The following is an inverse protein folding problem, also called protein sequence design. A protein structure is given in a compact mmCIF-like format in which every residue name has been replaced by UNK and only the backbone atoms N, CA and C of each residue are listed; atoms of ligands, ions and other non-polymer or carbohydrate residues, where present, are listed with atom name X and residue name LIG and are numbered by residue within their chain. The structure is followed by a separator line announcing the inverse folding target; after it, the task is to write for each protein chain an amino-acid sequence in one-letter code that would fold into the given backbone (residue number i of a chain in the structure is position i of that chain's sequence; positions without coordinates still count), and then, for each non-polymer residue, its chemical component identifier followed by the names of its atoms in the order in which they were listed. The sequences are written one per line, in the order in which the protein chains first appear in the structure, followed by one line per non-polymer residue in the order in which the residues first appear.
data_IF_765607323900
#
_entry.id   IF_765607323900
#
_cell.length_a   1.000
_cell.length_b   1.000
_cell.length_c   1.000
_cell.angle_alpha   90.00
_cell.angle_beta   90.00
_cell.angle_gamma   90.00
#
_symmetry.space_group_name_H-M   'P 1'
#
loop_
_entity.id
_entity.type
_entity.pdbx_description
1 polymer ?
#
# COMPACT_ATOMS: atom_id res chain seq x y z
N UNK A 1 14.67 12.06 9.33
CA UNK A 1 14.36 10.85 8.94
C UNK A 1 15.03 9.38 8.50
N UNK A 2 15.03 8.53 8.90
CA UNK A 2 16.46 7.51 8.44
C UNK A 2 14.98 6.01 8.10
N UNK A 3 15.42 5.47 7.29
CA UNK A 3 14.29 4.57 6.32
C UNK A 3 15.93 3.08 6.47
N UNK A 4 15.13 2.04 7.71
CA UNK A 4 15.81 0.80 7.78
C UNK A 4 15.10 -0.23 6.92
N UNK A 5 15.96 -0.17 5.94
CA UNK A 5 15.83 -1.23 4.85
C UNK A 5 15.52 -2.99 4.72
N UNK A 6 15.13 -3.14 5.75
CA UNK A 6 14.78 -4.96 6.01
C UNK A 6 13.35 -4.72 5.69
N UNK A 7 13.53 -5.75 4.77
CA UNK A 7 12.17 -6.07 4.74
C UNK A 7 11.12 -6.74 5.90
N UNK A 8 11.41 -7.37 6.78
CA UNK A 8 10.72 -7.43 8.33
C UNK A 8 11.91 -7.73 9.06
N UNK A 9 12.16 -6.36 9.57
CA UNK A 9 12.83 -6.14 10.54
C UNK A 9 12.52 -7.07 11.74
N UNK A 10 11.37 -7.56 11.90
CA UNK A 10 10.48 -8.44 12.98
C UNK A 10 10.83 -9.90 12.65
N UNK A 11 11.85 -10.49 11.66
CA UNK A 11 11.79 -11.62 11.83
C UNK A 11 12.35 -12.53 12.31
N UNK A 12 13.35 -11.80 13.24
CA UNK A 12 13.98 -12.32 14.65
C UNK A 12 13.54 -11.71 15.54
N UNK A 13 12.65 -11.77 16.53
CA UNK A 13 11.94 -10.52 17.56
C UNK A 13 13.11 -10.54 18.31
N UNK A 14 13.95 -11.60 18.84
CA UNK A 14 15.01 -11.40 20.21
C UNK A 14 16.17 -10.47 19.89
N UNK A 15 16.41 -10.30 18.07
CA UNK A 15 17.02 -9.40 17.58
C UNK A 15 16.80 -8.34 17.87
N UNK A 16 15.73 -8.00 17.33
CA UNK A 16 15.22 -6.50 16.66
C UNK A 16 15.02 -5.71 18.81
N UNK A 17 14.36 -6.83 19.53
CA UNK A 17 14.69 -6.35 20.72
C UNK A 17 15.89 -5.85 20.76
N UNK A 18 17.21 -6.49 21.25
CA UNK A 18 18.50 -6.29 21.23
C UNK A 18 18.50 -4.61 20.50
N UNK A 19 18.43 -5.14 19.01
CA UNK A 19 19.32 -3.53 18.41
C UNK A 19 18.02 -2.65 18.85
N UNK A 20 16.55 -2.64 19.07
CA UNK A 20 16.29 -1.34 19.91
C UNK A 20 16.35 -0.94 21.36
N UNK A 21 16.85 -1.66 22.09
CA UNK A 21 17.56 -1.58 23.08
C UNK A 21 18.65 -0.59 23.46
N UNK A 22 19.66 -1.10 22.20
CA UNK A 22 20.90 -0.50 22.28
C UNK A 22 20.71 0.90 21.31
N UNK A 23 19.77 1.15 20.82
CA UNK A 23 19.33 2.49 19.96
C UNK A 23 18.91 3.57 21.08
N UNK A 24 17.78 2.66 22.11
CA UNK A 24 17.55 3.38 23.14
C UNK A 24 18.67 4.02 24.37
N UNK A 25 19.90 2.50 24.42
CA UNK A 25 20.92 2.93 25.63
C UNK A 25 21.88 3.89 25.26
N UNK A 26 22.35 3.76 23.70
CA UNK A 26 23.01 4.47 23.45
C UNK A 26 22.31 5.86 23.07
N UNK A 27 21.38 6.73 23.43
CA UNK A 27 20.82 7.67 22.94
C UNK A 27 20.59 7.68 21.79
N UNK A 28 20.94 7.20 20.99
CA UNK A 28 19.98 7.77 19.43
C UNK A 28 19.33 8.57 18.81
N UNK A 29 19.76 9.78 18.64
CA UNK A 29 18.20 10.29 18.33
C UNK A 29 17.77 11.09 17.14
N UNK A 30 17.29 9.40 16.47
CA UNK A 30 16.59 10.14 15.31
C UNK A 30 15.47 9.70 14.91
N UNK A 31 14.93 10.39 13.78
CA UNK A 31 13.38 9.58 13.54
C UNK A 31 13.66 8.69 12.55
N UNK A 32 12.93 7.27 12.79
CA UNK A 32 13.31 6.10 12.35
C UNK A 32 11.56 5.91 11.26
N UNK A 33 11.87 5.16 10.43
CA UNK A 33 10.91 4.73 10.08
C UNK A 33 11.05 2.54 9.41
N UNK A 34 10.53 2.00 9.31
CA UNK A 34 10.81 0.93 9.08
C UNK A 34 9.58 0.46 8.33
N UNK A 35 10.09 -0.82 7.85
CA UNK A 35 8.95 -2.06 7.28
C UNK A 35 9.10 -3.12 7.79
N UNK A 36 7.79 -2.98 7.59
CA UNK A 36 7.25 -4.31 8.84
C UNK A 36 5.68 -5.18 8.19
N UNK A 37 5.92 -6.47 8.61
CA UNK A 37 4.33 -7.12 8.30
C UNK A 37 2.98 -6.21 9.92
N UNK A 38 2.23 -6.68 9.23
CA UNK A 38 0.98 -6.31 10.29
C UNK A 38 1.34 -7.08 11.58
N UNK A 39 1.36 -8.01 11.54
CA UNK A 39 1.60 -9.39 12.66
C UNK A 39 2.32 -8.60 14.10
N UNK A 40 3.00 -7.00 13.87
CA UNK A 40 3.85 -6.51 14.95
C UNK A 40 3.30 -5.54 15.84
N UNK A 41 1.84 -5.32 15.25
CA UNK A 41 0.57 -4.64 15.90
C UNK A 41 0.15 -5.63 16.46
N UNK A 42 0.20 -6.40 16.78
CA UNK A 42 -0.43 -7.55 18.05
C UNK A 42 0.88 -7.40 19.19
N UNK A 43 2.05 -6.93 18.58
CA UNK A 43 2.94 -7.21 19.86
C UNK A 43 3.41 -5.88 20.71
N UNK A 44 2.63 -5.31 21.73
CA UNK A 44 2.33 -4.65 22.35
C UNK A 44 3.75 -3.32 23.34
N UNK A 45 4.91 -5.32 23.93
CA UNK A 45 6.19 -4.62 23.93
C UNK A 45 7.08 -3.81 23.23
N UNK A 46 7.24 -4.14 21.89
CA UNK A 46 7.76 -4.20 20.93
C UNK A 46 6.90 -2.98 20.13
N UNK A 47 5.93 -2.31 19.93
CA UNK A 47 4.91 -0.83 19.71
C UNK A 47 5.83 0.01 20.73
N UNK A 48 5.81 -0.55 22.15
CA UNK A 48 6.58 0.24 22.58
C UNK A 48 8.39 0.59 22.92
N UNK A 49 8.58 -0.62 22.75
CA UNK A 49 9.92 -0.33 22.58
C UNK A 49 10.54 0.43 21.39
N UNK A 50 9.65 0.43 19.98
CA UNK A 50 9.69 1.08 18.90
C UNK A 50 9.92 2.64 19.19
N UNK A 51 8.68 3.08 19.85
CA UNK A 51 8.41 4.32 20.36
C UNK A 51 9.49 4.98 21.18
N UNK A 52 10.08 4.47 22.02
CA UNK A 52 11.20 4.40 22.85
C UNK A 52 12.17 4.98 21.65
N UNK A 53 12.47 3.95 21.01
CA UNK A 53 13.75 4.16 20.06
C UNK A 53 14.17 4.99 19.32
N UNK A 54 12.67 5.65 18.94
CA UNK A 54 12.70 7.12 18.23
C UNK A 54 11.66 6.71 16.76
N UNK A 55 11.35 5.79 16.93
CA UNK A 55 10.55 5.86 15.70
C UNK A 55 9.25 6.24 16.09
N UNK A 56 8.96 6.47 14.34
CA UNK A 56 7.52 7.74 14.30
C UNK A 56 6.85 6.71 13.16
N UNK A 57 7.39 5.95 12.40
CA UNK A 57 6.10 5.38 11.58
C UNK A 57 6.37 3.90 10.78
N UNK A 58 5.52 3.23 10.96
CA UNK A 58 5.83 1.95 10.12
C UNK A 58 5.44 2.05 8.90
N UNK A 59 6.18 0.92 7.86
CA UNK A 59 5.61 1.24 7.08
C UNK A 59 5.30 -0.96 6.81
N UNK A 60 3.70 -0.59 6.93
CA UNK A 60 2.75 -2.18 7.22
C UNK A 60 2.61 -2.45 5.57
N UNK A 61 2.21 -4.17 5.50
CA UNK A 61 1.91 -4.62 4.26
C UNK A 61 0.22 -4.59 4.61
N UNK A 62 -0.41 -3.77 3.78
CA UNK A 62 -1.61 -4.23 4.36
C UNK A 62 -1.88 -4.99 2.88
N UNK A 63 -1.63 -4.64 1.87
CA UNK A 63 -1.76 -5.73 0.54
C UNK A 63 -2.30 -5.47 -0.19
N UNK A 64 -3.93 -5.93 0.37
CA UNK A 64 -5.05 -6.34 -0.52
C UNK A 64 -6.30 -5.55 0.63
N UNK A 65 -7.63 -4.89 0.10
CA UNK A 65 -8.56 -4.72 1.23
C UNK A 65 -9.84 -5.70 0.88
N UNK A 66 -9.59 -6.97 0.47
CA UNK A 66 -10.50 -7.47 0.23
C UNK A 66 -10.07 -8.91 0.39
N UNK A 67 -10.66 -9.66 1.15
CA UNK A 67 -10.19 -11.23 1.47
C UNK A 67 -10.28 -12.53 0.64
N UNK A 68 -11.00 -11.99 -0.75
CA UNK A 68 -10.96 -12.88 -1.63
C UNK A 68 -9.64 -12.87 -2.67
N UNK A 69 -9.11 -11.16 -2.43
CA UNK A 69 -7.39 -11.43 -2.85
C UNK A 69 -6.65 -12.12 -2.23
N UNK A 70 -7.01 -12.18 -0.84
CA UNK A 70 -5.82 -12.52 -0.09
C UNK A 70 -6.02 -14.36 -0.17
N UNK A 71 -7.26 -15.07 -0.27
CA UNK A 71 -7.39 -15.93 -0.55
C UNK A 71 -6.82 -16.80 -1.58
N UNK A 72 -7.23 -16.07 -2.60
CA UNK A 72 -6.33 -16.18 -4.09
C UNK A 72 -4.92 -16.28 -4.16
N UNK A 73 -4.46 -15.29 -3.20
CA UNK A 73 -2.72 -15.41 -3.52
C UNK A 73 -2.10 -16.35 -2.48
N UNK A 74 -2.88 -17.43 -1.47
CA UNK A 74 -2.63 -18.10 -0.34
C UNK A 74 -1.94 -17.31 0.93
N UNK A 75 -2.27 -16.11 1.08
CA UNK A 75 -2.14 -15.17 2.32
C UNK A 75 -3.27 -15.30 2.84
N UNK A 76 -3.01 -15.80 4.52
CA UNK A 76 -2.98 -16.17 5.66
C UNK A 76 -4.00 -14.84 6.39
N UNK A 77 -3.60 -13.99 5.86
CA UNK A 77 -3.99 -12.69 6.29
C UNK A 77 -5.49 -12.21 6.38
N UNK A 78 -6.13 -11.53 7.08
CA UNK A 78 -7.88 -11.05 6.72
C UNK A 78 -7.50 -9.62 6.79
N UNK A 79 -8.44 -8.98 6.13
CA UNK A 79 -8.41 -7.44 6.00
C UNK A 79 -8.99 -7.41 7.75
N UNK A 80 -9.70 -7.85 8.32
CA UNK A 80 -9.78 -7.33 9.72
C UNK A 80 -8.83 -7.80 10.56
N UNK A 81 -7.92 -8.37 10.89
CA UNK A 81 -6.89 -8.82 11.56
C UNK A 81 -5.94 -7.21 10.95
N UNK A 82 -5.88 -6.98 9.81
CA UNK A 82 -4.69 -5.73 9.48
C UNK A 82 -4.98 -4.49 9.82
N UNK A 83 -6.76 -4.36 9.66
CA UNK A 83 -7.22 -3.33 10.46
C UNK A 83 -6.90 -3.51 12.05
N UNK A 84 -7.16 -4.23 12.68
CA UNK A 84 -7.27 -4.31 14.10
C UNK A 84 -5.20 -4.06 14.43
N UNK A 85 -4.28 -4.38 13.58
CA UNK A 85 -2.94 -4.21 13.95
C UNK A 85 -3.10 -2.80 13.70
N UNK A 86 -3.17 -2.44 12.59
CA UNK A 86 -3.00 -1.07 12.00
C UNK A 86 -3.80 0.09 13.19
N UNK A 87 -4.99 -0.04 14.01
CA UNK A 87 -5.23 0.06 14.73
C UNK A 87 -4.31 0.52 16.19
N UNK A 88 -4.25 -1.06 16.63
CA UNK A 88 -2.97 -1.14 17.75
C UNK A 88 -1.79 -0.24 17.53
N UNK A 89 -1.15 -0.30 16.92
CA UNK A 89 -0.09 0.27 16.29
C UNK A 89 -0.13 1.95 16.75
N UNK A 90 -1.46 2.85 15.91
CA UNK A 90 -2.04 4.29 16.12
C UNK A 90 -1.91 4.31 17.28
N UNK A 91 -2.57 3.48 18.47
CA UNK A 91 -2.69 3.59 20.24
C UNK A 91 -1.40 3.94 20.60
N UNK A 92 0.11 3.18 20.19
CA UNK A 92 1.04 3.16 20.64
C UNK A 92 2.33 4.73 19.87
N UNK A 93 1.18 5.30 19.66
CA UNK A 93 1.40 6.46 18.98
C UNK A 93 2.48 6.40 17.84
N UNK A 94 2.47 5.27 17.04
CA UNK A 94 3.13 5.34 15.86
C UNK A 94 2.14 5.59 14.41
N UNK A 95 3.26 6.14 13.82
CA UNK A 95 1.59 6.26 12.58
C UNK A 95 2.32 4.77 11.57
N UNK A 96 1.45 4.88 10.81
CA UNK A 96 0.81 3.70 9.72
C UNK A 96 0.91 3.86 8.29
N UNK A 97 2.01 4.00 7.58
CA UNK A 97 2.52 4.05 6.17
C UNK A 97 1.75 3.02 5.63
N UNK A 98 0.52 2.66 4.71
CA UNK A 98 0.26 1.62 4.14
C UNK A 98 1.16 1.33 2.44
N UNK A 99 1.55 -0.30 2.88
CA UNK A 99 1.49 -0.78 1.34
C UNK A 99 0.50 -1.73 0.77
N UNK A 100 0.31 -1.50 -0.55
CA UNK A 100 -0.81 -1.84 -1.30
C UNK A 100 -0.77 -2.02 -2.41
N UNK A 101 -1.29 -3.46 -2.56
CA UNK A 101 -1.04 -4.06 -4.14
C UNK A 101 -2.75 -4.24 -4.56
N UNK A 102 -2.51 -3.59 -5.87
CA UNK A 102 -3.58 -3.79 -6.85
C UNK A 102 -3.13 -4.41 -7.88
N UNK A 103 -4.24 -4.86 -8.78
CA UNK A 103 -3.90 -5.38 -10.11
C UNK A 103 -4.26 -7.17 -9.92
N UNK A 104 -4.91 -7.75 -8.18
CA UNK A 104 -5.32 -8.94 -8.34
C UNK A 104 -6.35 -9.05 -9.78
N UNK A 105 -6.78 -10.45 -9.65
CA UNK A 105 -7.40 -11.10 -10.52
C UNK A 105 -9.36 -10.70 -10.00
N UNK A 106 -9.47 -10.33 -9.01
CA UNK A 106 -10.79 -9.91 -8.17
C UNK A 106 -10.63 -8.37 -8.65
N UNK A 107 -9.78 -7.59 -8.92
CA UNK A 107 -9.88 -6.59 -8.52
C UNK A 107 -10.84 -5.93 -9.60
N UNK A 108 -11.92 -4.95 -10.00
CA UNK A 108 -13.23 -4.54 -10.88
C UNK A 108 -12.45 -2.99 -10.29
N UNK A 109 -13.59 -2.06 -11.51
CA UNK A 109 -13.19 -0.25 -11.54
C UNK A 109 -13.88 -0.36 -10.05
N UNK A 110 -13.14 0.97 -9.81
CA UNK A 110 -13.59 1.67 -8.02
C UNK A 110 -12.61 1.09 -6.90
N UNK A 111 -11.35 -0.36 -7.01
CA UNK A 111 -10.71 -0.37 -6.77
C UNK A 111 -9.55 0.93 -5.91
N UNK A 112 -9.21 1.56 -6.83
CA UNK A 112 -8.70 2.70 -6.85
C UNK A 112 -9.54 3.92 -5.38
N UNK A 113 -11.14 3.95 -5.57
CA UNK A 113 -12.05 4.67 -5.02
C UNK A 113 -12.01 4.07 -3.29
N UNK A 114 -11.92 2.43 -3.63
CA UNK A 114 -12.10 1.77 -2.04
C UNK A 114 -10.61 1.84 -1.38
N UNK A 115 -9.67 2.42 -2.28
CA UNK A 115 -8.69 2.07 -1.19
C UNK A 115 -8.33 3.73 -0.62
N UNK A 116 -8.39 4.68 -1.79
CA UNK A 116 -8.67 5.86 -0.93
C UNK A 116 -9.43 6.07 -0.21
N UNK A 117 -10.87 5.87 0.09
CA UNK A 117 -12.08 6.04 1.37
C UNK A 117 -11.16 5.22 2.38
N UNK A 118 -10.36 3.90 2.52
CA UNK A 118 -9.82 2.99 2.94
C UNK A 118 -8.69 4.07 3.97
N UNK A 119 -7.88 4.24 3.07
CA UNK A 119 -6.43 5.15 3.59
C UNK A 119 -6.85 6.63 4.46
N UNK A 120 -7.93 7.26 3.89
CA UNK A 120 -8.56 8.30 4.72
C UNK A 120 -9.44 8.29 5.71
N UNK A 121 -9.95 6.81 5.81
CA UNK A 121 -10.97 6.81 7.00
C UNK A 121 -10.06 5.89 8.04
N UNK A 122 -9.16 5.45 7.46
CA UNK A 122 -8.29 5.05 8.87
C UNK A 122 -7.09 5.91 9.18
N UNK A 123 -6.94 6.75 8.79
CA UNK A 123 -5.76 7.93 8.79
C UNK A 123 -4.34 6.82 8.55
N UNK A 124 -4.46 6.74 7.61
CA UNK A 124 -3.32 6.12 6.86
C UNK A 124 -2.12 7.67 6.73
N UNK A 125 -0.73 7.66 6.86
CA UNK A 125 -0.20 8.33 7.28
C UNK A 125 0.07 8.90 5.52
N UNK A 126 0.86 8.08 5.18
CA UNK A 126 1.02 7.51 3.42
C UNK A 126 1.05 6.20 2.94
N UNK A 127 1.09 6.42 1.75
CA UNK A 127 0.77 4.91 0.88
C UNK A 127 2.16 4.92 0.26
N UNK A 128 2.32 3.57 -0.20
CA UNK A 128 2.60 3.02 -1.44
C UNK A 128 1.93 2.12 -2.61
N UNK A 129 1.22 2.46 -3.37
CA UNK A 129 0.39 1.49 -4.30
C UNK A 129 1.67 1.21 -5.56
N UNK A 130 1.49 -0.31 -5.13
CA UNK A 130 2.27 -1.10 -6.60
C UNK A 130 1.33 -1.81 -7.12
N UNK A 131 1.53 -2.25 -8.53
CA UNK A 131 0.70 -2.91 -9.11
C UNK A 131 0.91 -4.22 -8.66
N UNK A 132 0.46 -5.27 -8.76
CA UNK A 132 0.95 -6.63 -9.06
C UNK A 132 1.94 -6.97 -9.95
N UNK A 133 3.20 -7.72 -10.12
CA UNK A 133 4.05 -8.16 -10.88
C UNK A 133 4.25 -9.45 -10.87
N UNK A 134 4.69 -10.33 -11.62
CA UNK A 134 4.80 -11.56 -11.65
C UNK A 134 6.55 -11.80 -11.67
N UNK A 135 7.04 -12.94 -10.59
CA UNK A 135 8.81 -12.71 -10.99
C UNK A 135 9.06 -14.10 -11.49
N UNK A 136 9.72 -14.17 -12.56
CA UNK A 136 9.43 -15.85 -13.37
C UNK A 136 10.62 -16.48 -12.36
N UNK A 137 10.33 -17.54 -12.73
CA UNK A 137 10.48 -18.75 -12.04
C UNK A 137 9.83 -19.06 -10.70
N UNK A 138 8.69 -18.16 -10.59
CA UNK A 138 7.50 -18.45 -9.59
C UNK A 138 6.50 -19.39 -10.49
N UNK A 139 5.66 -19.99 -9.57
CA UNK A 139 4.40 -21.01 -9.97
C UNK A 139 3.35 -19.53 -10.08
N UNK A 140 3.56 -18.70 -9.29
CA UNK A 140 2.48 -17.84 -9.81
C UNK A 140 2.96 -16.61 -11.26
N UNK A 141 3.66 -16.51 -11.41
CA UNK A 141 4.48 -15.93 -12.79
C UNK A 141 3.70 -17.01 -14.42
N UNK A 142 4.16 -18.42 -14.15
CA UNK A 142 3.84 -19.56 -15.19
C UNK A 142 2.21 -19.61 -15.01
N UNK A 143 1.54 -19.44 -14.29
CA UNK A 143 0.09 -19.29 -14.05
C UNK A 143 -0.36 -17.74 -14.81
N UNK A 144 0.11 -16.72 -15.28
CA UNK A 144 0.11 -15.21 -14.81
C UNK A 144 0.82 -14.62 -16.66
N UNK A 145 2.16 -15.38 -17.26
CA UNK A 145 2.76 -15.03 -18.07
C UNK A 145 1.51 -15.06 -19.31
N UNK A 146 0.70 -15.26 -19.86
CA UNK A 146 -0.17 -15.17 -21.05
C UNK A 146 -1.10 -13.99 -20.94
N UNK A 147 -1.06 -13.52 -19.51
CA UNK A 147 -1.89 -12.11 -19.06
C UNK A 147 -1.14 -10.93 -19.69
N UNK A 148 0.48 -11.13 -19.71
CA UNK A 148 1.69 -10.02 -19.43
C UNK A 148 1.58 -9.20 -20.34
N UNK A 149 1.54 -7.55 -20.42
CA UNK A 149 1.53 -7.01 -21.71
C UNK A 149 3.05 -6.67 -21.94
N UNK A 150 4.22 -6.70 -20.87
CA UNK A 150 5.25 -6.47 -21.51
C UNK A 150 6.06 -6.74 -20.52
N UNK A 151 7.15 -8.11 -20.93
CA UNK A 151 8.60 -8.78 -20.36
C UNK A 151 9.62 -8.19 -20.06
N UNK A 152 9.13 -6.61 -19.97
CA UNK A 152 10.74 -6.19 -19.74
C UNK A 152 10.58 -5.95 -18.13
N UNK A 153 11.96 -6.54 -17.42
CA UNK A 153 12.58 -5.89 -16.31
C UNK A 153 12.36 -4.50 -15.64
N UNK A 154 12.65 -4.02 -16.53
CA UNK A 154 12.98 -2.52 -16.04
C UNK A 154 11.37 -2.03 -15.54
N UNK A 155 10.22 -2.56 -15.90
CA UNK A 155 9.06 -1.71 -15.58
C UNK A 155 8.42 -3.16 -14.53
N UNK A 156 8.87 -3.85 -14.31
CA UNK A 156 8.50 -5.25 -13.34
C UNK A 156 9.05 -4.32 -11.74
N UNK A 157 8.68 -2.86 -11.40
CA UNK A 157 8.93 -2.36 -10.34
C UNK A 157 7.67 -1.41 -9.48
N UNK A 158 6.57 -2.35 -10.11
CA UNK A 158 5.31 -2.10 -9.53
C UNK A 158 4.64 -1.19 -10.13
N UNK A 159 5.13 -1.00 -11.47
CA UNK A 159 4.04 -0.65 -12.53
C UNK A 159 3.05 -1.62 -12.93
N UNK A 160 2.04 -1.65 -13.59
CA UNK A 160 1.17 -2.06 -14.89
C UNK A 160 1.89 -2.46 -15.51
N UNK A 161 1.84 -4.45 -15.72
CA UNK A 161 2.66 -4.90 -16.70
C UNK A 161 1.66 -6.20 -16.87
N UNK A 162 0.37 -6.22 -16.67
CA UNK A 162 -0.51 -7.32 -17.39
C UNK A 162 -1.56 -6.97 -16.97
N UNK A 163 -2.72 -7.69 -17.88
CA UNK A 163 -4.19 -7.39 -17.66
C UNK A 163 -4.69 -8.30 -16.68
N UNK A 164 -5.14 -7.77 -15.52
CA UNK A 164 -6.01 -8.69 -14.44
C UNK A 164 -7.60 -9.25 -15.47
N UNK A 165 -8.39 -10.38 -14.78
CA UNK A 165 -9.15 -10.61 -14.93
C UNK A 165 -10.39 -10.08 -15.52
N UNK A 166 -11.00 -8.79 -14.90
CA UNK A 166 -11.68 -8.57 -14.35
C UNK A 166 -11.61 -6.27 -14.57
N UNK A 167 -10.32 -6.25 -15.12
CA UNK A 167 -10.11 -5.34 -15.30
C UNK A 167 -9.14 -4.70 -16.13
N UNK A 168 -8.99 -4.01 -17.35
CA UNK A 168 -7.81 -3.58 -18.08
C UNK A 168 -6.61 -2.83 -17.49
N UNK A 169 -5.63 -3.04 -18.07
CA UNK A 169 -4.27 -2.56 -17.40
C UNK A 169 -4.57 -0.64 -17.23
N UNK A 170 -5.10 -0.75 -18.69
CA UNK A 170 -5.52 1.12 -18.79
C UNK A 170 -6.39 1.53 -17.49
N UNK A 171 -7.13 0.87 -17.45
CA UNK A 171 -8.27 1.13 -16.16
C UNK A 171 -7.70 1.14 -14.81
N UNK A 172 -6.79 -0.07 -14.96
CA UNK A 172 -6.19 -0.47 -13.40
C UNK A 172 -5.29 0.88 -13.06
N UNK A 173 -4.55 1.43 -14.54
CA UNK A 173 -3.96 2.67 -13.73
C UNK A 173 -4.28 3.68 -13.54
N UNK A 174 -5.46 3.56 -14.60
CA UNK A 174 -6.62 4.86 -14.11
C UNK A 174 -7.34 4.89 -12.26
N UNK A 175 -7.03 3.91 -12.27
CA UNK A 175 -7.32 3.68 -10.51
C UNK A 175 -6.70 4.31 -9.65
N UNK A 176 -5.36 3.76 -10.03
CA UNK A 176 -3.94 3.74 -9.33
C UNK A 176 -3.61 5.30 -9.00
N UNK A 177 -3.95 6.31 -10.61
CA UNK A 177 -3.83 7.65 -10.36
C UNK A 177 -5.27 8.64 -9.43
N UNK A 178 -6.39 7.74 -9.95
CA UNK A 178 -7.60 8.36 -9.01
C UNK A 178 -7.52 8.32 -7.55
N UNK A 179 -6.80 7.24 -6.64
CA UNK A 179 -6.35 6.94 -5.57
C UNK A 179 -5.42 8.24 -5.16
N UNK A 180 -4.27 8.19 -5.80
CA UNK A 180 -3.74 9.12 -5.39
C UNK A 180 -3.76 10.40 -5.36
N UNK A 181 -5.09 10.61 -6.43
CA UNK A 181 -5.72 12.28 -6.53
C UNK A 181 -6.39 12.15 -5.10
N UNK A 182 -7.22 11.81 -4.99
CA UNK A 182 -7.70 11.35 -3.56
C UNK A 182 -7.45 11.80 -2.34
N UNK A 183 -6.18 10.61 -1.65
CA UNK A 183 -5.53 10.72 -1.23
C UNK A 183 -4.87 11.94 -0.82
N UNK A 184 -4.16 12.35 -1.79
CA UNK A 184 -3.59 13.60 -1.83
C UNK A 184 -4.26 14.65 -2.46
N UNK A 185 -5.36 14.95 -2.45
CA UNK A 185 -6.21 16.46 -2.80
C UNK A 185 -6.11 17.71 -2.04
N UNK A 186 -6.54 18.64 -2.78
CA UNK A 186 -6.06 20.22 -2.62
C UNK A 186 -7.25 20.45 -1.25
N UNK A 187 -8.11 19.44 -0.81
CA UNK A 187 -9.34 19.66 0.49
C UNK A 187 -8.08 19.27 1.52
N UNK A 188 -7.57 17.89 1.17
CA UNK A 188 -6.82 17.20 2.41
C UNK A 188 -4.98 18.32 2.73
N UNK A 189 -4.67 18.95 1.78
CA UNK A 189 -3.85 19.54 1.69
C UNK A 189 -4.08 20.67 3.04
N UNK A 190 -5.29 21.28 2.53
CA UNK A 190 -5.74 22.30 3.35
C UNK A 190 -6.15 21.86 4.48
N UNK A 191 -6.83 20.78 4.48
CA UNK A 191 -7.05 20.29 6.06
C UNK A 191 -5.52 20.38 7.11
N UNK A 192 -4.73 19.85 6.01
CA UNK A 192 -3.31 19.25 6.85
C UNK A 192 -2.16 20.71 7.39
N UNK A 193 -2.34 21.21 6.65
CA UNK A 193 -2.04 23.04 6.62
C UNK A 193 -2.88 23.55 8.22
N UNK A 194 -4.27 23.21 8.52
CA UNK A 194 -5.12 24.07 9.52
C UNK A 194 -5.12 23.81 10.42
N UNK A 195 -5.01 21.85 10.44
CA UNK A 195 -5.18 20.75 11.62
C UNK A 195 -4.01 20.58 12.22
N UNK A 196 -3.18 19.74 11.14
CA UNK A 196 -1.73 19.22 11.30
C UNK A 196 -0.56 19.76 11.68
N UNK A 197 0.33 19.60 12.78
CA UNK A 197 1.10 20.09 13.51
C UNK A 197 2.14 19.56 13.55
N UNK A 198 3.08 20.14 13.55
CA UNK A 198 5.07 20.23 13.91
C UNK A 198 5.51 18.45 12.88
N UNK A 199 5.48 17.52 13.01
CA UNK A 199 6.10 16.82 12.30
C UNK A 199 4.99 16.30 11.32
N UNK A 200 3.74 15.76 11.81
CA UNK A 200 2.98 15.27 11.04
C UNK A 200 2.43 16.74 9.89
N UNK A 201 2.68 17.75 9.89
CA UNK A 201 2.51 18.60 8.73
C UNK A 201 3.64 18.18 7.83
N UNK A 202 4.58 18.34 8.37
CA UNK A 202 5.61 18.87 7.49
C UNK A 202 5.70 16.72 6.60
N UNK A 203 5.38 16.22 7.65
CA UNK A 203 5.66 14.71 6.78
C UNK A 203 4.51 14.49 5.88
N UNK A 204 3.57 14.99 5.76
CA UNK A 204 2.31 15.34 4.90
C UNK A 204 2.78 15.74 3.91
N UNK A 205 3.21 16.90 4.05
CA UNK A 205 3.55 17.96 3.03
C UNK A 205 4.74 17.57 2.25
N UNK A 206 5.53 16.76 2.53
CA UNK A 206 6.98 16.07 1.92
C UNK A 206 5.83 15.20 1.10
N UNK A 207 5.17 14.47 1.83
CA UNK A 207 4.36 13.35 0.70
C UNK A 207 3.69 13.72 0.01
N UNK A 208 2.81 14.80 0.24
CA UNK A 208 1.71 15.63 -1.12
C UNK A 208 3.00 16.05 -1.70
N UNK A 209 4.05 16.38 -2.37
CA UNK A 209 4.59 16.69 -2.73
C UNK A 209 5.60 15.97 -3.38
N UNK A 210 5.71 14.76 -3.07
CA UNK A 210 6.29 13.82 -3.89
C UNK A 210 5.72 13.16 -4.94
N UNK A 211 4.24 12.89 -4.05
CA UNK A 211 2.94 12.08 -4.68
C UNK A 211 2.84 12.84 -6.22
N UNK A 212 2.83 14.30 -6.09
CA UNK A 212 2.86 15.23 -7.36
C UNK A 212 3.73 14.64 -8.79
N UNK A 213 5.03 14.48 -8.04
CA UNK A 213 5.87 13.91 -8.98
C UNK A 213 5.62 12.30 -9.51
N UNK A 214 5.15 11.56 -8.56
CA UNK A 214 4.65 10.19 -9.15
C UNK A 214 3.92 10.31 -9.56
N UNK A 215 2.74 11.36 -9.74
CA UNK A 215 1.50 11.15 -10.62
C UNK A 215 2.22 11.51 -12.06
N UNK A 216 3.54 12.28 -11.99
CA UNK A 216 3.50 12.42 -13.68
C UNK A 216 4.12 11.41 -14.27
N UNK A 217 4.83 10.22 -13.46
CA UNK A 217 5.13 8.95 -14.12
C UNK A 217 4.02 8.02 -14.01
N UNK A 218 3.22 7.86 -13.15
CA UNK A 218 1.92 7.37 -13.57
C UNK A 218 1.02 7.37 -14.38
N UNK A 219 0.94 9.22 -15.07
CA UNK A 219 0.19 9.84 -16.16
C UNK A 219 1.08 9.12 -17.64
N UNK A 220 2.77 8.95 -17.42
CA UNK A 220 3.57 8.33 -18.53
C UNK A 220 2.98 6.83 -19.07
N UNK A 221 3.34 6.40 -17.36
CA UNK A 221 2.65 4.31 -17.58
C UNK A 221 1.18 4.52 -18.38
N UNK A 222 0.64 4.90 -18.06
CA UNK A 222 -0.96 5.45 -18.66
C UNK A 222 -0.34 5.50 -20.12
N UNK A 223 0.17 6.39 -20.54
CA UNK A 223 0.22 6.37 -22.16
C UNK A 223 0.96 5.27 -22.76
N UNK A 224 1.78 5.06 -22.59
CA UNK A 224 2.78 3.45 -22.60
C UNK A 224 1.52 2.85 -22.29
N UNK A 225 0.80 2.53 -21.57
CA UNK A 225 -0.38 1.63 -21.54
C UNK A 225 -1.39 1.53 -22.80
N UNK A 226 -1.31 2.95 -23.05
CA UNK A 226 -2.84 2.91 -24.18
C UNK A 226 -2.05 2.34 -25.23
N UNK A 227 -0.80 2.80 -25.53
CA UNK A 227 -0.08 2.01 -27.05
C UNK A 227 0.20 0.82 -27.20
N UNK A 228 0.49 0.42 -26.39
CA UNK A 228 1.11 -1.48 -26.18
C UNK A 228 0.08 -2.00 -25.27
N UNK A 229 -0.87 -2.04 -24.23
CA UNK A 229 -1.95 -2.85 -23.84
C UNK A 229 -2.93 -3.31 -25.21
N UNK A 230 -3.08 -4.86 -24.94
CA UNK A 230 -3.95 -5.15 -25.77
C UNK A 230 -5.85 -4.92 -24.94
N UNK A 231 -6.48 -4.81 -26.12
CA UNK A 231 -7.76 -4.50 -25.54
C UNK A 231 -8.07 -5.04 -24.16
N UNK A 232 -8.49 -5.06 -23.02
CA UNK A 232 -8.98 -5.44 -22.00
C UNK A 232 -9.76 -6.29 -22.48
N UNK A 233 -10.19 -7.14 -21.16
CA UNK A 233 -11.42 -8.37 -21.11
C UNK A 233 -12.76 -7.48 -21.42
N UNK A 234 -13.92 -7.84 -22.17
CA UNK A 234 -15.14 -7.19 -22.60
C UNK A 234 -15.92 -6.61 -21.63
N UNK A 235 -16.41 -6.14 -21.28
CA UNK A 235 -17.17 -5.15 -19.90
C UNK A 235 -18.24 -6.47 -19.88
N UNK A 236 -17.97 -7.13 -18.41
CA UNK A 236 -19.27 -7.84 -18.47
C UNK A 236 -20.25 -6.86 -17.75
N UNK A 237 -21.78 -6.45 -18.54
CA UNK A 237 -22.75 -6.38 -17.76
C UNK A 237 -22.94 -6.08 -16.28
N UNK A 238 -22.89 -5.26 -15.60
CA UNK A 238 -22.99 -5.87 -14.07
C UNK A 238 -24.37 -6.43 -13.93
N UNK A 239 -23.84 -7.67 -13.04
CA UNK A 239 -24.80 -8.98 -12.90
C UNK A 239 -25.92 -7.85 -12.18
N UNK A 240 -27.19 -7.53 -12.44
CA UNK A 240 -28.37 -7.16 -12.02
C UNK A 240 -28.45 -7.96 -10.73
N UNK A 241 -28.20 -7.72 -9.45
CA UNK A 241 -28.79 -8.14 -8.48
C UNK A 241 -30.07 -8.55 -8.17
N UNK A 242 -31.12 -9.05 -8.28
CA UNK A 242 -32.79 -8.80 -7.93
C UNK A 242 -32.80 -8.54 -6.91
N UNK A 243 -34.00 -7.22 -7.23
CA UNK A 243 -34.42 -6.22 -5.87
C UNK A 243 -35.01 -7.06 -5.00
N UNK A 244 -34.70 -7.53 -3.82
CA UNK A 244 -35.38 -8.28 -2.85
C UNK A 244 -36.43 -7.08 -3.06
N UNK A 245 -37.58 -7.74 -3.13
CA UNK A 245 -38.62 -6.78 -2.38
C UNK A 245 -39.10 -7.71 -1.29
N UNK A 246 -39.08 -6.79 -0.13
CA UNK A 246 -39.91 -7.08 0.73
C UNK A 246 -39.43 -5.35 2.01
#
# INVERSE_FOLDING_TARGET
MLWITDDNFFADRAWAVRVLRLIISENIQYNFTIQARYEVGFDDEMLDLLRQAGFSELAVGIEFLEDEAFEAYHKKSTYREILSAAENIRRHGLRVRGLFIVGADSHTRGVGRRLADFVIRHDICGVLIQSMYFIPGTPVYETHKGSLIDENWARCTGKVVHNPEHISACDLQKEIILASRSIYSLPRLMDALLHKRGIERTLFLGEYFWQMSVRRELKRDLAYLRAHALPGPPEKTPCNLPRSSV
#
